data_IF_136442104570
#
_entry.id   IF_136442104570
#
_cell.length_a   1.000
_cell.length_b   1.000
_cell.length_c   1.000
_cell.angle_alpha   90.00
_cell.angle_beta   90.00
_cell.angle_gamma   90.00
#
_symmetry.space_group_name_H-M   'P 1'
#
loop_
_entity.id
_entity.type
_entity.pdbx_description
1 polymer ?
#
# COMPACT_ATOMS: atom_id res chain seq x y z
N UNK A 1 3.76 11.91 5.14
CA UNK A 1 3.00 11.42 4.09
C UNK A 1 3.32 11.38 2.82
N UNK A 2 4.49 11.52 2.22
CA UNK A 2 5.31 12.24 1.25
C UNK A 2 6.48 11.39 0.18
N UNK A 3 6.59 10.40 1.03
CA UNK A 3 8.15 9.51 0.60
C UNK A 3 8.11 8.39 0.16
N UNK A 4 6.78 7.68 0.36
CA UNK A 4 6.86 6.31 -0.49
C UNK A 4 7.14 6.44 -1.84
N UNK A 5 8.06 5.21 -2.47
CA UNK A 5 8.60 5.57 -3.58
C UNK A 5 7.77 4.60 -4.87
N UNK A 6 7.42 5.04 -5.78
CA UNK A 6 6.45 5.11 -6.95
C UNK A 6 7.54 4.55 -8.30
N UNK A 7 7.32 3.37 -8.71
CA UNK A 7 7.77 3.06 -10.25
C UNK A 7 7.53 3.71 -11.27
N UNK A 8 8.82 4.29 -11.84
CA UNK A 8 8.56 4.77 -13.36
C UNK A 8 9.40 4.08 -14.40
N UNK A 9 9.19 4.61 -15.35
CA UNK A 9 9.27 4.03 -16.48
C UNK A 9 8.63 2.31 -16.99
N UNK A 10 9.52 1.43 -17.53
CA UNK A 10 9.18 0.14 -17.78
C UNK A 10 10.23 -0.41 -17.06
N UNK A 11 9.42 -1.91 -17.12
CA UNK A 11 9.90 -2.96 -15.58
C UNK A 11 10.51 -3.13 -16.55
N UNK A 12 12.08 -4.27 -16.04
CA UNK A 12 12.67 -5.45 -16.44
C UNK A 12 11.82 -6.52 -15.56
N UNK A 13 11.22 -7.62 -16.89
CA UNK A 13 10.81 -8.65 -16.28
C UNK A 13 12.16 -9.80 -16.57
N UNK A 14 12.26 -10.71 -15.32
CA UNK A 14 12.75 -11.51 -14.77
C UNK A 14 12.02 -12.69 -14.81
N UNK A 15 12.51 -13.92 -15.44
CA UNK A 15 11.35 -15.42 -15.41
C UNK A 15 12.02 -16.04 -15.10
N UNK A 16 11.67 -16.85 -13.99
CA UNK A 16 12.08 -17.88 -13.03
C UNK A 16 13.58 -17.83 -12.44
N UNK A 17 13.65 -17.09 -11.34
CA UNK A 17 14.93 -16.15 -10.92
C UNK A 17 15.44 -17.10 -9.82
N UNK A 18 16.23 -17.74 -9.71
CA UNK A 18 17.17 -18.76 -8.80
C UNK A 18 17.41 -18.15 -7.41
N UNK A 19 17.31 -16.92 -7.29
CA UNK A 19 17.82 -16.38 -5.95
C UNK A 19 17.18 -15.07 -5.71
N UNK A 20 16.49 -14.98 -4.53
CA UNK A 20 15.84 -14.05 -4.08
C UNK A 20 16.44 -12.62 -3.88
N UNK A 21 16.37 -11.10 -4.46
CA UNK A 21 17.37 -10.18 -4.25
C UNK A 21 16.04 -8.95 -4.12
N UNK A 22 16.31 -8.43 -2.48
CA UNK A 22 15.85 -7.53 -1.36
C UNK A 22 16.26 -6.49 -1.89
N UNK A 23 16.92 -5.70 -3.32
CA UNK A 23 16.77 -4.52 -3.45
C UNK A 23 15.98 -4.65 -4.65
N UNK A 24 15.03 -5.94 -5.22
CA UNK A 24 13.56 -5.58 -6.20
C UNK A 24 12.97 -4.53 -5.44
N UNK A 25 12.49 -3.79 -6.71
CA UNK A 25 11.43 -3.17 -6.37
C UNK A 25 10.44 -3.10 -7.70
N UNK A 26 9.07 -3.21 -7.30
CA UNK A 26 8.22 -3.66 -8.13
C UNK A 26 7.29 -4.47 -7.68
N UNK A 27 7.05 -5.44 -8.51
CA UNK A 27 5.82 -6.83 -8.52
C UNK A 27 6.70 -8.31 -8.48
N UNK A 28 6.17 -8.83 -7.89
CA UNK A 28 6.76 -10.48 -7.32
C UNK A 28 5.32 -11.60 -7.47
N UNK A 29 5.68 -12.62 -8.83
CA UNK A 29 4.74 -13.64 -8.69
C UNK A 29 5.45 -14.66 -7.70
N UNK A 30 5.04 -15.20 -6.68
CA UNK A 30 5.88 -16.48 -6.07
C UNK A 30 4.85 -17.34 -5.17
N UNK A 31 5.50 -18.87 -5.54
CA UNK A 31 5.00 -19.76 -4.01
C UNK A 31 5.45 -19.13 -3.19
N UNK A 32 5.04 -18.80 -1.94
CA UNK A 32 5.57 -18.79 -0.62
C UNK A 32 4.68 -19.54 0.65
N UNK A 33 5.27 -20.33 1.51
CA UNK A 33 4.87 -20.28 2.92
C UNK A 33 5.08 -19.91 3.92
N UNK A 34 3.61 -19.71 4.54
CA UNK A 34 3.59 -18.45 5.54
C UNK A 34 4.14 -19.54 6.80
N UNK A 35 4.15 -18.89 7.96
CA UNK A 35 4.86 -19.46 8.91
C UNK A 35 3.73 -19.67 9.97
N UNK A 36 3.82 -20.12 11.04
CA UNK A 36 2.70 -20.81 11.83
C UNK A 36 2.35 -19.54 12.73
N UNK A 37 1.69 -19.64 13.28
CA UNK A 37 1.33 -18.62 14.74
C UNK A 37 1.45 -17.32 14.63
N UNK A 38 1.49 -16.37 13.20
CA UNK A 38 2.22 -15.46 13.36
C UNK A 38 0.67 -14.28 13.39
N UNK A 39 0.38 -13.40 14.34
CA UNK A 39 -0.54 -12.71 15.25
C UNK A 39 -0.83 -11.83 14.20
N UNK A 40 -0.25 -11.49 13.09
CA UNK A 40 -0.70 -10.27 12.14
C UNK A 40 0.22 -10.91 11.01
N UNK A 41 -0.71 -11.78 9.97
CA UNK A 41 -0.28 -12.26 8.91
C UNK A 41 -0.11 -10.97 7.33
N UNK A 42 1.06 -11.34 6.78
CA UNK A 42 1.19 -10.06 6.11
C UNK A 42 0.68 -9.92 4.56
N UNK A 43 0.62 -11.36 4.39
CA UNK A 43 0.30 -11.06 2.23
C UNK A 43 -1.10 -11.74 2.46
N UNK A 44 -1.74 -10.99 1.62
CA UNK A 44 -3.27 -11.14 1.24
C UNK A 44 -3.13 -12.47 -0.26
N UNK A 45 -4.25 -12.87 -0.04
CA UNK A 45 -4.98 -13.64 -1.12
C UNK A 45 -6.52 -13.13 -1.04
N UNK A 46 -6.81 -13.26 -2.55
CA UNK A 46 -8.76 -13.36 -3.24
C UNK A 46 -8.22 -15.20 -3.23
N UNK A 47 -9.52 -15.09 -2.18
CA UNK A 47 -9.98 -16.46 -2.20
C UNK A 47 -11.90 -16.63 -2.52
N UNK A 48 -12.01 -17.24 -3.57
CA UNK A 48 -13.11 -17.27 -3.97
C UNK A 48 -14.11 -18.50 -3.06
N UNK A 49 -14.84 -17.69 -2.81
CA UNK A 49 -16.57 -18.18 -2.14
C UNK A 49 -17.70 -18.58 -2.86
N UNK A 50 -18.54 -19.41 -2.36
CA UNK A 50 -19.83 -19.86 -3.06
C UNK A 50 -20.62 -18.88 -3.76
N UNK A 51 -20.60 -17.36 -3.35
CA UNK A 51 -21.71 -16.40 -3.52
C UNK A 51 -20.20 -15.03 -4.11
N UNK A 52 -19.23 -15.25 -3.10
CA UNK A 52 -18.20 -14.14 -3.85
C UNK A 52 -16.82 -14.37 -3.87
N UNK A 53 -16.19 -13.10 -4.08
CA UNK A 53 -14.64 -13.57 -3.92
C UNK A 53 -13.90 -12.59 -2.23
N UNK A 54 -13.27 -13.08 -1.13
CA UNK A 54 -12.85 -12.13 -0.55
C UNK A 54 -11.06 -12.31 -0.48
N UNK A 55 -10.93 -11.20 0.36
CA UNK A 55 -9.71 -10.80 0.46
C UNK A 55 -9.44 -10.78 1.55
N UNK A 56 -8.32 -12.13 1.73
CA UNK A 56 -7.73 -13.07 2.90
C UNK A 56 -6.56 -13.08 3.24
N UNK A 57 -5.82 -12.63 4.57
CA UNK A 57 -4.16 -12.77 5.01
C UNK A 57 -4.24 -14.24 5.47
N UNK A 58 -4.52 -15.16 5.05
CA UNK A 58 -4.19 -16.74 5.82
C UNK A 58 -2.52 -17.01 6.05
N UNK A 59 -2.66 -17.57 6.92
CA UNK A 59 -1.08 -18.69 7.39
C UNK A 59 -1.62 -19.85 6.56
N UNK A 60 -2.71 -20.15 6.31
CA UNK A 60 -2.70 -21.68 5.67
C UNK A 60 -3.41 -21.38 4.52
N UNK A 61 -3.28 -21.56 3.19
CA UNK A 61 -4.33 -21.30 1.89
C UNK A 61 -5.45 -22.30 2.16
N UNK A 62 -5.37 -23.86 2.22
CA UNK A 62 -6.42 -24.55 2.59
C UNK A 62 -7.19 -24.46 3.81
N UNK A 63 -6.90 -24.02 4.83
CA UNK A 63 -8.23 -23.67 5.67
C UNK A 63 -8.51 -22.07 4.74
N UNK A 64 -7.92 -21.55 4.22
CA UNK A 64 -8.66 -19.85 4.02
C UNK A 64 -9.74 -20.52 3.28
N UNK A 65 -9.31 -21.63 2.26
CA UNK A 65 -10.78 -22.24 1.56
C UNK A 65 -11.14 -23.03 1.91
N UNK A 66 -11.20 -24.20 2.69
CA UNK A 66 -12.21 -25.21 3.69
C UNK A 66 -12.86 -24.04 4.92
N UNK A 67 -12.88 -23.11 5.30
CA UNK A 67 -12.70 -22.06 6.29
C UNK A 67 -12.39 -23.42 7.96
N UNK A 68 -11.43 -23.98 7.93
CA UNK A 68 -11.35 -24.94 9.00
C UNK A 68 -10.72 -24.18 10.21
N UNK A 69 -11.21 -24.52 11.07
CA UNK A 69 -10.53 -23.49 12.44
C UNK A 69 -9.64 -23.91 12.91
N UNK A 70 -9.14 -25.68 13.15
CA UNK A 70 -8.04 -26.14 13.33
C UNK A 70 -7.19 -26.30 12.26
N UNK A 71 -6.04 -26.30 12.38
CA UNK A 71 -4.67 -26.65 11.23
C UNK A 71 -4.43 -27.52 11.54
N UNK A 72 -4.58 -28.81 10.66
CA UNK A 72 -3.46 -30.37 10.68
C UNK A 72 -3.15 -30.13 9.26
N UNK A 73 -2.87 -29.51 8.08
CA UNK A 73 -2.27 -29.20 6.95
C UNK A 73 -0.97 -29.41 6.68
N UNK A 74 -0.72 -30.10 5.93
CA UNK A 74 1.13 -30.02 6.16
C UNK A 74 1.41 -28.74 4.92
N UNK A 75 2.56 -28.72 4.88
CA UNK A 75 3.49 -27.57 4.44
C UNK A 75 2.84 -27.10 3.13
N UNK A 76 2.26 -28.35 1.98
CA UNK A 76 2.85 -28.03 1.33
C UNK A 76 1.06 -27.60 0.54
N UNK A 77 0.50 -28.27 1.47
CA UNK A 77 -1.06 -27.45 1.76
C UNK A 77 -1.14 -26.36 1.90
N UNK A 78 -0.66 -25.54 3.02
CA UNK A 78 -0.78 -24.20 3.52
C UNK A 78 0.11 -23.37 2.39
N UNK A 79 0.84 -23.50 1.44
CA UNK A 79 1.52 -22.67 0.74
C UNK A 79 0.27 -22.06 -0.31
N UNK A 80 1.01 -21.00 -0.89
CA UNK A 80 -0.10 -20.46 -2.14
C UNK A 80 1.00 -19.42 -2.59
N UNK A 81 -0.07 -19.54 -3.80
CA UNK A 81 1.02 -18.31 -5.30
C UNK A 81 -0.25 -16.94 -5.44
N UNK A 82 0.80 -16.11 -5.49
CA UNK A 82 0.12 -14.61 -5.67
C UNK A 82 1.01 -13.76 -5.76
N UNK A 83 0.56 -12.31 -6.26
CA UNK A 83 1.65 -11.43 -6.59
C UNK A 83 1.23 -10.55 -5.88
N UNK A 84 2.52 -9.84 -5.60
CA UNK A 84 2.79 -8.92 -4.21
C UNK A 84 3.34 -7.87 -4.47
N UNK A 85 3.73 -6.73 -4.27
CA UNK A 85 4.43 -5.77 -4.18
C UNK A 85 5.92 -6.40 -3.29
N UNK A 86 7.17 -5.89 -3.98
CA UNK A 86 8.20 -6.84 -3.49
C UNK A 86 8.48 -6.26 -2.25
N UNK A 87 8.22 -4.92 -1.96
CA UNK A 87 7.96 -4.64 -0.16
C UNK A 87 7.04 -5.27 0.95
N UNK A 88 6.16 -5.57 0.35
CA UNK A 88 5.11 -6.54 1.28
C UNK A 88 5.84 -8.02 1.75
N UNK A 89 6.75 -8.39 -0.06
CA UNK A 89 6.96 -9.56 0.33
C UNK A 89 8.66 -9.74 1.29
N UNK A 90 9.39 -8.22 1.30
CA UNK A 90 10.69 -8.32 2.06
C UNK A 90 9.69 -8.82 3.38
N UNK A 91 8.14 -7.84 4.10
CA UNK A 91 8.25 -7.46 5.24
C UNK A 91 8.18 -9.07 5.06
N UNK A 92 7.29 -10.02 4.56
CA UNK A 92 7.14 -11.13 4.85
C UNK A 92 8.12 -12.02 5.38
N UNK A 93 9.09 -11.80 4.67
CA UNK A 93 10.44 -12.89 4.91
C UNK A 93 11.35 -12.33 6.06
N UNK A 94 11.46 -11.15 6.41
CA UNK A 94 11.07 -10.63 8.00
C UNK A 94 10.13 -11.48 9.07
N UNK A 95 9.15 -11.84 8.71
CA UNK A 95 8.06 -12.63 9.60
C UNK A 95 8.10 -13.80 9.46
N UNK A 96 9.50 -14.29 8.81
CA UNK A 96 9.33 -15.75 8.82
C UNK A 96 8.66 -16.52 7.43
N UNK A 97 7.86 -15.86 6.50
CA UNK A 97 7.76 -16.33 5.62
C UNK A 97 9.09 -17.18 4.60
N UNK A 98 8.31 -18.28 3.51
CA UNK A 98 9.28 -18.62 3.05
C UNK A 98 9.58 -18.81 1.69
N UNK A 99 10.42 -18.16 1.10
CA UNK A 99 9.44 -18.52 -0.62
C UNK A 99 10.21 -19.99 -1.26
N UNK A 100 9.19 -20.56 -1.67
CA UNK A 100 8.84 -21.60 -2.36
C UNK A 100 9.73 -21.73 -3.44
N UNK A 101 9.01 -20.50 -4.18
CA UNK A 101 9.26 -20.43 -6.13
C UNK A 101 8.69 -19.23 -6.38
N UNK A 102 10.24 -18.78 -7.10
CA UNK A 102 9.77 -17.29 -8.28
C UNK A 102 9.29 -17.69 -9.21
N UNK A 103 8.12 -16.92 -9.81
CA UNK A 103 7.92 -17.13 -11.20
C UNK A 103 8.69 -16.02 -12.03
N UNK A 104 7.72 -14.47 -11.50
CA UNK A 104 8.16 -13.99 -12.33
C UNK A 104 8.18 -12.62 -11.47
N UNK A 105 9.52 -11.64 -11.72
CA UNK A 105 9.65 -10.65 -11.18
C UNK A 105 9.71 -9.32 -11.80
N UNK A 106 8.81 -8.26 -11.77
CA UNK A 106 9.14 -6.87 -12.87
C UNK A 106 9.93 -5.79 -11.56
N UNK A 107 10.95 -5.63 -12.06
CA UNK A 107 11.51 -4.78 -11.42
C UNK A 107 11.53 -3.51 -12.05
N UNK A 108 11.72 -2.35 -11.26
CA UNK A 108 11.63 -1.38 -11.73
C UNK A 108 12.91 -0.34 -10.87
N UNK A 109 13.86 -0.46 -11.86
CA UNK A 109 15.10 0.35 -11.75
C UNK A 109 15.16 1.89 -11.59
N UNK A 110 14.12 2.85 -12.17
CA UNK A 110 13.79 4.17 -11.81
C UNK A 110 12.63 4.21 -10.98
N UNK A 111 12.82 4.83 -9.70
CA UNK A 111 11.72 4.85 -8.65
C UNK A 111 11.70 6.50 -8.05
N UNK A 112 10.46 7.13 -7.80
CA UNK A 112 10.47 8.35 -7.27
C UNK A 112 9.36 8.64 -6.49
N UNK A 113 10.06 9.82 -5.49
CA UNK A 113 8.76 10.58 -4.72
C UNK A 113 8.04 10.99 -5.23
N UNK A 114 8.24 11.55 -5.96
CA UNK A 114 7.90 13.13 -6.68
C UNK A 114 6.19 13.09 -7.15
N UNK A 115 6.21 12.30 -8.05
CA UNK A 115 5.23 11.72 -8.69
C UNK A 115 3.77 11.98 -8.35
N UNK A 116 3.73 11.66 -7.91
CA UNK A 116 1.81 12.47 -6.92
C UNK A 116 2.24 13.94 -5.60
N UNK A 117 3.66 14.00 -5.74
CA UNK A 117 4.00 15.35 -4.36
C UNK A 117 3.28 16.18 -4.59
N UNK A 118 3.41 16.94 -5.99
CA UNK A 118 2.93 18.21 -5.81
C UNK A 118 0.80 18.20 -6.14
N UNK A 119 0.79 17.21 -7.11
CA UNK A 119 -0.54 16.85 -6.50
C UNK A 119 -1.65 17.15 -5.14
N UNK A 120 -0.90 15.69 -4.76
CA UNK A 120 -1.38 16.16 -3.10
C UNK A 120 -1.23 17.15 -2.27
N UNK A 121 0.21 17.71 -2.60
CA UNK A 121 0.50 19.04 -1.52
C UNK A 121 -0.81 20.40 -2.26
N UNK A 122 -1.27 20.32 -3.24
CA UNK A 122 -1.70 21.37 -3.98
C UNK A 122 -3.33 21.26 -3.59
N UNK A 123 -3.89 19.78 -3.32
CA UNK A 123 -5.17 19.40 -3.01
C UNK A 123 -5.30 19.62 -1.39
N UNK A 124 -4.40 19.11 -1.15
CA UNK A 124 -4.06 19.05 0.49
C UNK A 124 -3.85 20.71 1.12
N UNK A 125 -3.16 21.45 0.72
CA UNK A 125 -3.41 23.01 0.57
C UNK A 125 -4.91 23.59 0.56
N UNK A 126 -5.74 22.85 -0.44
CA UNK A 126 -7.10 23.67 -0.52
C UNK A 126 -8.13 23.02 0.42
N UNK A 127 -8.03 21.87 0.56
CA UNK A 127 -8.42 21.17 1.91
C UNK A 127 -8.22 22.05 3.27
N UNK A 128 -7.24 22.12 3.14
CA UNK A 128 -6.88 22.77 4.55
C UNK A 128 -7.35 23.84 4.66
N UNK A 129 -7.38 24.85 3.50
CA UNK A 129 -7.65 25.92 3.60
C UNK A 129 -9.17 26.04 3.81
N UNK A 130 -10.02 25.44 3.38
CA UNK A 130 -11.18 25.26 2.92
C UNK A 130 -11.95 24.61 3.99
N UNK A 131 -11.20 24.48 5.93
CA UNK A 131 -11.61 23.80 6.61
C UNK A 131 -11.45 24.40 7.70
N UNK A 132 -12.92 23.99 8.57
CA UNK A 132 -12.77 25.05 10.24
C UNK A 132 -11.29 24.13 10.62
N UNK A 133 -11.08 25.07 11.35
CA UNK A 133 -9.64 24.49 12.47
C UNK A 133 -10.07 25.54 13.89
N UNK A 134 -9.64 24.70 15.02
CA UNK A 134 -9.53 25.17 16.46
C UNK A 134 -8.54 25.99 17.13
N UNK A 135 -7.32 26.23 16.38
CA UNK A 135 -6.23 27.00 16.85
C UNK A 135 -6.66 28.53 17.12
N UNK A 136 -5.76 29.43 18.04
CA UNK A 136 -6.40 30.23 18.42
C UNK A 136 -6.10 31.40 17.53
N UNK A 137 -5.49 30.97 16.20
CA UNK A 137 -5.09 32.00 15.27
C UNK A 137 -4.73 31.38 14.06
N UNK A 138 -5.28 32.00 12.69
CA UNK A 138 -4.82 31.41 11.73
C UNK A 138 -2.89 31.04 11.07
N UNK A 139 -2.80 32.31 11.87
CA UNK A 139 -1.00 32.45 11.81
C UNK A 139 -0.74 30.79 12.74
N UNK A 140 -1.31 30.45 13.57
CA UNK A 140 -1.09 29.45 14.62
C UNK A 140 -1.52 28.39 13.71
N UNK A 141 -2.34 28.17 12.90
CA UNK A 141 -2.66 26.96 12.24
C UNK A 141 -1.80 27.13 11.11
N UNK A 142 -1.33 28.03 10.25
CA UNK A 142 -0.35 27.92 8.81
C UNK A 142 1.10 28.01 9.59
N UNK A 143 1.52 27.72 10.89
CA UNK A 143 2.96 27.60 10.70
C UNK A 143 2.67 25.88 11.71
N UNK A 144 1.65 25.09 11.89
CA UNK A 144 1.72 24.25 12.51
C UNK A 144 1.31 23.74 11.09
N UNK A 145 0.62 23.24 10.30
CA UNK A 145 0.27 23.02 9.08
C UNK A 145 1.94 22.93 8.47
N UNK A 146 2.70 24.18 8.34
CA UNK A 146 3.97 24.03 7.76
C UNK A 146 4.79 22.72 8.22
N UNK A 147 5.05 22.90 10.01
CA UNK A 147 6.02 22.69 10.45
C UNK A 147 5.81 21.10 10.34
N UNK A 148 4.63 20.75 10.26
CA UNK A 148 3.94 18.94 10.16
C UNK A 148 4.03 18.31 8.71
N UNK A 149 4.05 19.12 7.56
CA UNK A 149 3.26 18.69 6.23
C UNK A 149 4.09 19.54 5.60
N UNK A 150 5.10 20.62 5.61
CA UNK A 150 5.69 21.72 4.86
C UNK A 150 4.58 22.31 3.57
N UNK A 151 3.64 22.33 3.90
CA UNK A 151 2.38 23.23 3.26
C UNK A 151 2.13 24.23 3.93
N UNK A 152 3.20 25.45 2.85
CA UNK A 152 2.29 26.62 3.08
C UNK A 152 1.18 27.28 2.71
N UNK A 153 0.09 27.72 3.68
CA UNK A 153 -1.03 27.99 3.57
C UNK A 153 -1.41 29.34 3.23
N UNK A 154 -2.37 29.96 2.60
CA UNK A 154 -2.13 31.40 2.51
C UNK A 154 -3.36 31.95 3.19
N UNK A 155 -3.23 32.55 4.72
CA UNK A 155 -3.48 33.57 5.72
C UNK A 155 -5.23 33.98 5.62
N UNK A 156 -4.74 34.54 4.12
CA UNK A 156 -5.97 35.16 3.77
C UNK A 156 -7.29 34.27 3.17
N UNK A 157 -6.72 32.77 2.74
CA UNK A 157 -7.42 31.78 1.79
C UNK A 157 -7.87 31.19 3.10
N UNK A 158 -7.62 30.87 4.72
CA UNK A 158 -8.26 30.25 5.28
C UNK A 158 -9.89 30.60 5.41
N UNK A 159 -10.74 30.05 4.94
CA UNK A 159 -12.31 30.06 4.90
C UNK A 159 -12.99 29.22 4.68
N UNK A 160 -13.78 28.78 5.97
CA UNK A 160 -14.76 27.51 5.87
C UNK A 160 -15.47 27.77 4.79
N UNK A 161 -15.14 26.55 3.61
CA UNK A 161 -15.89 26.26 2.73
C UNK A 161 -16.26 24.91 2.25
N UNK A 162 -17.59 24.30 2.96
CA UNK A 162 -17.65 22.81 2.69
C UNK A 162 -17.56 22.06 1.24
N UNK A 163 -17.93 23.08 0.45
CA UNK A 163 -17.76 22.30 -0.74
C UNK A 163 -17.07 22.21 -1.53
N UNK A 164 -16.25 23.23 -1.55
CA UNK A 164 -14.57 23.32 -1.67
C UNK A 164 -13.66 22.23 -1.20
N UNK A 165 -14.05 22.29 0.38
CA UNK A 165 -13.30 20.79 0.82
C UNK A 165 -13.69 19.30 0.40
N UNK A 166 -14.79 19.40 0.08
CA UNK A 166 -15.52 18.11 -0.62
C UNK A 166 -15.08 17.45 -1.53
N UNK A 167 -14.64 18.43 -2.64
CA UNK A 167 -14.25 18.77 -4.03
C UNK A 167 -12.59 18.41 -3.68
N UNK A 168 -11.99 18.90 -3.06
CA UNK A 168 -10.20 18.71 -2.53
C UNK A 168 -10.19 17.15 -2.14
N UNK A 169 -10.71 17.38 -1.23
CA UNK A 169 -11.19 15.72 -0.89
C UNK A 169 -11.23 14.55 -1.32
N UNK A 170 -12.26 14.71 -2.46
CA UNK A 170 -12.64 13.91 -3.68
C UNK A 170 -11.40 13.62 -4.19
N UNK A 171 -10.94 14.60 -5.21
CA UNK A 171 -9.28 14.61 -5.64
C UNK A 171 -8.52 14.12 -5.60
N UNK A 172 -8.18 13.97 -3.99
CA UNK A 172 -7.08 13.42 -3.16
C UNK A 172 -7.32 12.10 -3.00
N UNK A 173 -8.94 11.78 -2.64
CA UNK A 173 -9.03 9.89 -2.96
C UNK A 173 -9.46 9.31 -3.86
N UNK A 174 -9.73 10.11 -5.17
CA UNK A 174 -10.53 9.34 -6.66
C UNK A 174 -8.58 9.45 -7.19
N UNK A 175 -7.34 9.60 -7.19
CA UNK A 175 -6.74 9.62 -7.37
C UNK A 175 -5.73 8.12 -7.82
N UNK A 176 -5.62 7.37 -6.38
CA UNK A 176 -5.97 6.19 -6.07
C UNK A 176 -6.21 5.03 -6.80
N UNK A 177 -7.79 5.06 -6.65
CA UNK A 177 -9.08 4.43 -7.86
C UNK A 177 -8.98 4.58 -9.10
N UNK A 178 -7.91 5.77 -9.57
CA UNK A 178 -7.61 5.10 -11.44
C UNK A 178 -6.50 4.86 -11.36
N UNK A 179 -5.13 4.81 -10.41
CA UNK A 179 -4.55 3.86 -10.35
C UNK A 179 -3.74 2.57 -10.18
N UNK A 180 -5.08 1.67 -9.18
CA UNK A 180 -5.42 0.78 -8.88
C UNK A 180 -6.12 0.14 -9.69
#
# INVERSE_FOLDING_TARGET
MYYDYYPVGHPKKIFNPKVYDKNWFGLIKCKILPPRNLYHPVLPVKIKMKKSEKLLFPLCYKCAVDQNKICNHSQNERQFIGTWATDEVNKALEKGYIIIKMYEVWNFKEKTTDLFKEYIKNFMKIKLESSKHNYSSNEEYVKEVFDKMGILLGIKQIIDNPGRRAVAKLCLVSLWGKFG
#
